data_IF_210961330822
#
_entry.id   IF_210961330822
#
_cell.length_a   1.000
_cell.length_b   1.000
_cell.length_c   1.000
_cell.angle_alpha   90.00
_cell.angle_beta   90.00
_cell.angle_gamma   90.00
#
_symmetry.space_group_name_H-M   'P 1'
#
loop_
_entity.id
_entity.type
_entity.pdbx_description
1 polymer ?
#
# COMPACT_ATOMS: atom_id res chain seq x y z
N UNK A 1 -55.33 -59.57 26.43
CA UNK A 1 -55.97 -58.27 26.02
C UNK A 1 -54.55 -57.65 25.93
N UNK A 2 -54.15 -57.11 25.07
CA UNK A 2 -52.65 -56.31 24.52
C UNK A 2 -52.73 -54.88 24.90
N UNK A 3 -51.95 -53.94 25.71
CA UNK A 3 -51.38 -52.96 26.03
C UNK A 3 -50.94 -52.28 25.06
N UNK A 4 -51.41 -51.53 23.83
CA UNK A 4 -50.30 -50.77 22.77
C UNK A 4 -50.07 -48.89 23.79
N UNK A 5 -48.81 -48.41 23.99
CA UNK A 5 -48.98 -47.01 24.71
C UNK A 5 -47.73 -46.71 23.23
N UNK A 6 -47.87 -45.60 22.82
CA UNK A 6 -47.01 -44.79 22.01
C UNK A 6 -46.37 -43.70 22.75
N UNK A 7 -45.22 -43.67 22.45
CA UNK A 7 -45.07 -42.31 23.34
C UNK A 7 -44.59 -41.28 22.26
N UNK A 8 -45.53 -39.91 22.16
CA UNK A 8 -45.32 -38.94 21.34
C UNK A 8 -43.65 -38.02 21.53
N UNK A 9 -43.33 -37.83 20.86
CA UNK A 9 -41.80 -37.13 20.38
C UNK A 9 -42.41 -35.52 20.50
N UNK A 10 -42.19 -34.71 21.56
CA UNK A 10 -42.31 -33.49 21.77
C UNK A 10 -40.99 -32.28 21.87
N UNK A 11 -41.04 -30.87 20.80
CA UNK A 11 -39.72 -30.30 20.75
C UNK A 11 -39.45 -29.95 22.37
N UNK A 12 -39.06 -30.67 22.75
CA UNK A 12 -38.66 -30.26 24.04
C UNK A 12 -36.64 -30.13 24.32
N UNK A 13 -35.98 -30.50 23.32
CA UNK A 13 -34.76 -30.04 23.54
C UNK A 13 -34.27 -28.83 22.32
N UNK A 14 -32.87 -28.77 22.85
CA UNK A 14 -32.26 -27.42 22.14
C UNK A 14 -31.46 -28.14 21.01
N UNK A 15 -31.27 -27.42 19.96
CA UNK A 15 -30.05 -28.27 19.19
C UNK A 15 -28.34 -27.38 20.13
N UNK A 16 -27.95 -28.78 19.89
CA UNK A 16 -26.26 -28.09 20.60
C UNK A 16 -25.08 -28.41 19.87
N UNK A 17 -23.83 -27.52 19.56
CA UNK A 17 -22.89 -27.57 19.09
C UNK A 17 -22.17 -28.62 20.09
N UNK A 18 -20.91 -28.85 19.16
CA UNK A 18 -19.82 -29.76 19.74
C UNK A 18 -18.60 -28.82 20.52
N UNK A 19 -18.86 -27.35 19.98
CA UNK A 19 -17.90 -26.61 20.08
C UNK A 19 -18.46 -25.02 19.94
N UNK A 20 -18.92 -24.30 21.08
CA UNK A 20 -19.63 -23.10 21.04
C UNK A 20 -18.77 -21.85 20.34
N UNK A 21 -17.35 -21.97 20.81
CA UNK A 21 -16.09 -20.77 20.27
C UNK A 21 -15.36 -21.23 19.48
N UNK A 22 -15.14 -20.74 18.33
CA UNK A 22 -13.84 -21.60 17.16
C UNK A 22 -13.10 -20.29 16.62
N UNK A 23 -12.08 -20.62 16.25
CA UNK A 23 -10.94 -19.48 16.56
C UNK A 23 -10.35 -20.12 14.95
N UNK A 24 -10.52 -19.31 13.31
CA UNK A 24 -10.04 -19.50 12.72
C UNK A 24 -9.06 -18.50 11.82
N UNK A 25 -7.84 -18.60 11.03
CA UNK A 25 -7.23 -17.96 10.76
C UNK A 25 -6.74 -17.93 9.53
N UNK A 26 -7.14 -16.81 8.68
CA UNK A 26 -7.55 -16.82 7.15
C UNK A 26 -6.79 -16.16 6.54
N UNK A 27 -5.71 -16.67 5.34
CA UNK A 27 -4.86 -15.47 4.32
C UNK A 27 -5.52 -14.53 3.64
N UNK A 28 -5.57 -13.32 3.53
CA UNK A 28 -6.30 -12.34 2.53
C UNK A 28 -6.25 -12.77 1.13
N UNK A 29 -5.03 -14.06 0.87
CA UNK A 29 -5.52 -14.29 -0.66
C UNK A 29 -6.09 -15.55 -1.42
N UNK A 30 -6.50 -15.64 -0.02
CA UNK A 30 -7.27 -16.94 -0.06
C UNK A 30 -8.99 -17.51 -0.60
N UNK A 31 -9.05 -17.80 -1.82
CA UNK A 31 -9.67 -18.19 -3.10
C UNK A 31 -11.45 -17.90 -2.40
N UNK A 32 -12.33 -17.08 -3.23
CA UNK A 32 -13.41 -16.82 -3.23
C UNK A 32 -14.02 -18.22 -3.92
N UNK A 33 -15.19 -18.86 -2.83
CA UNK A 33 -15.88 -20.02 -2.66
C UNK A 33 -14.84 -20.97 -1.62
N UNK A 34 -13.70 -20.66 -1.11
CA UNK A 34 -12.91 -21.74 -0.16
C UNK A 34 -13.49 -21.68 0.73
N UNK A 35 -13.80 -23.15 1.41
CA UNK A 35 -14.46 -23.37 2.84
C UNK A 35 -13.28 -23.30 3.91
N UNK A 36 -13.80 -22.30 5.09
CA UNK A 36 -13.55 -21.85 5.95
C UNK A 36 -13.46 -22.62 6.93
N UNK A 37 -14.25 -23.39 7.47
CA UNK A 37 -14.71 -23.77 8.23
C UNK A 37 -15.70 -24.86 7.48
N UNK A 38 -15.50 -26.46 8.22
CA UNK A 38 -15.83 -27.99 7.49
C UNK A 38 -17.28 -28.11 8.55
N UNK A 39 -18.02 -28.37 7.70
CA UNK A 39 -19.15 -28.84 7.84
C UNK A 39 -19.78 -29.62 10.00
N UNK A 40 -18.67 -30.30 9.83
CA UNK A 40 -18.89 -31.85 11.19
C UNK A 40 -18.48 -30.64 12.25
N UNK A 41 -17.15 -29.42 12.28
CA UNK A 41 -17.17 -28.24 13.34
C UNK A 41 -18.24 -28.01 13.42
N UNK A 42 -18.95 -27.63 12.60
CA UNK A 42 -20.62 -26.40 13.07
C UNK A 42 -21.90 -27.29 12.82
N UNK A 43 -21.72 -28.73 12.84
CA UNK A 43 -23.17 -29.11 12.91
C UNK A 43 -23.14 -29.47 14.55
N UNK A 44 -24.62 -28.69 14.20
CA UNK A 44 -25.35 -28.73 15.47
C UNK A 44 -26.12 -30.42 15.99
N UNK A 45 -26.07 -30.62 16.96
CA UNK A 45 -27.21 -32.22 17.01
C UNK A 45 -28.23 -31.39 18.41
N UNK A 46 -29.60 -32.40 17.38
CA UNK A 46 -30.75 -32.22 18.49
C UNK A 46 -30.96 -33.59 19.00
N UNK A 47 -31.10 -33.33 20.03
CA UNK A 47 -32.05 -34.95 20.47
C UNK A 47 -33.93 -35.42 20.33
N UNK A 48 -34.26 -34.33 19.95
CA UNK A 48 -35.71 -34.08 19.15
C UNK A 48 -34.74 -34.80 17.76
N UNK A 49 -35.47 -35.61 17.37
CA UNK A 49 -35.17 -36.16 16.00
C UNK A 49 -36.04 -35.05 14.64
N UNK A 50 -35.74 -33.61 15.09
CA UNK A 50 -35.88 -32.96 13.87
C UNK A 50 -34.50 -32.27 12.88
N UNK A 51 -34.87 -31.62 11.79
CA UNK A 51 -34.08 -31.12 11.16
C UNK A 51 -33.20 -29.74 12.12
N UNK A 52 -32.58 -29.78 11.53
CA UNK A 52 -31.33 -28.44 12.40
C UNK A 52 -31.05 -26.98 11.04
N UNK A 53 -31.70 -26.22 11.28
CA UNK A 53 -31.72 -25.04 10.69
C UNK A 53 -30.44 -24.10 10.98
N UNK A 54 -29.89 -23.56 10.15
CA UNK A 54 -28.60 -22.45 10.43
C UNK A 54 -28.64 -21.09 9.53
N UNK A 55 -28.51 -20.16 10.52
CA UNK A 55 -28.59 -18.80 10.25
C UNK A 55 -27.07 -18.39 11.05
N UNK A 56 -26.34 -17.46 9.71
CA UNK A 56 -24.90 -17.17 10.36
C UNK A 56 -25.45 -15.72 10.03
N UNK A 57 -24.60 -14.72 10.98
CA UNK A 57 -24.73 -13.52 11.09
C UNK A 57 -23.41 -12.92 11.31
N UNK A 58 -22.84 -11.36 11.22
CA UNK A 58 -21.69 -11.08 11.54
C UNK A 58 -22.12 -9.80 12.37
N UNK A 59 -21.01 -9.70 13.30
CA UNK A 59 -21.53 -8.47 14.84
C UNK A 59 -20.40 -7.39 14.66
N UNK A 60 -19.52 -8.12 13.60
CA UNK A 60 -18.37 -6.61 13.69
C UNK A 60 -18.96 -5.70 12.51
N UNK A 61 -19.06 -4.29 12.56
CA UNK A 61 -19.51 -3.64 11.94
C UNK A 61 -18.74 -3.69 10.03
N UNK A 62 -19.05 -3.65 8.91
CA UNK A 62 -18.37 -3.18 8.21
C UNK A 62 -18.00 -4.60 7.34
N UNK A 63 -18.25 -5.71 8.20
CA UNK A 63 -17.21 -6.88 7.56
C UNK A 63 -18.44 -7.76 7.22
N UNK A 64 -19.83 -7.38 7.34
CA UNK A 64 -20.81 -8.36 6.11
C UNK A 64 -20.34 -9.12 4.95
N UNK A 65 -21.22 -10.14 4.61
CA UNK A 65 -21.22 -10.89 3.52
C UNK A 65 -20.24 -11.22 2.93
N UNK A 66 -18.94 -11.28 3.79
CA UNK A 66 -17.68 -11.70 3.32
C UNK A 66 -17.49 -13.13 3.35
N UNK A 67 -18.92 -13.93 4.40
CA UNK A 67 -18.36 -15.13 4.72
C UNK A 67 -20.11 -15.46 4.93
N UNK A 68 -20.33 -16.96 4.23
CA UNK A 68 -21.85 -17.53 4.57
C UNK A 68 -21.79 -18.94 4.43
N UNK A 69 -23.22 -19.47 5.15
CA UNK A 69 -23.31 -20.97 5.10
C UNK A 69 -23.87 -20.97 3.73
N UNK A 70 -23.22 -23.10 2.94
CA UNK A 70 -23.25 -23.04 2.18
C UNK A 70 -25.21 -23.67 1.61
N UNK A 71 -26.03 -23.27 2.85
CA UNK A 71 -27.08 -23.51 3.34
C UNK A 71 -27.60 -23.93 4.35
N UNK A 72 -29.12 -23.51 4.64
CA UNK A 72 -29.66 -23.42 5.47
C UNK A 72 -29.97 -25.16 6.48
N UNK A 73 -29.16 -25.81 6.17
CA UNK A 73 -29.63 -27.14 6.61
C UNK A 73 -27.72 -27.78 6.46
N UNK A 74 -26.82 -26.96 6.36
CA UNK A 74 -25.58 -27.28 5.90
C UNK A 74 -24.44 -25.85 5.88
N UNK A 75 -24.46 -26.19 7.43
CA UNK A 75 -23.53 -24.86 7.96
C UNK A 75 -22.22 -24.64 7.94
N UNK A 76 -21.58 -25.13 6.90
CA UNK A 76 -20.48 -24.98 6.49
C UNK A 76 -20.21 -23.42 5.59
N UNK A 77 -19.25 -22.78 6.77
CA UNK A 77 -19.06 -21.79 6.21
C UNK A 77 -17.76 -21.50 5.16
N UNK A 78 -18.11 -20.09 3.99
CA UNK A 78 -17.28 -20.62 3.11
C UNK A 78 -17.17 -19.02 2.70
N UNK A 79 -16.21 -18.66 2.11
CA UNK A 79 -15.84 -16.61 1.77
C UNK A 79 -16.34 -16.56 0.47
N UNK A 80 -17.19 -15.64 0.40
CA UNK A 80 -18.06 -15.25 -0.35
C UNK A 80 -17.48 -14.10 -1.45
N UNK A 81 -16.45 -12.92 -0.61
CA UNK A 81 -15.95 -12.18 -1.19
C UNK A 81 -14.13 -11.96 -0.89
N UNK A 82 -13.43 -11.76 -1.61
CA UNK A 82 -11.93 -11.56 -1.56
C UNK A 82 -11.50 -10.37 -0.29
N UNK A 83 -10.67 -10.96 0.62
CA UNK A 83 -10.27 -10.30 1.85
C UNK A 83 -9.81 -9.67 1.23
N UNK A 84 -9.61 -8.21 2.08
CA UNK A 84 -8.32 -6.90 2.09
C UNK A 84 -7.75 -7.07 3.32
N UNK A 85 -6.74 -7.34 4.48
CA UNK A 85 -6.33 -7.38 5.38
C UNK A 85 -6.21 -5.85 5.54
N UNK A 86 -6.17 -4.91 4.78
CA UNK A 86 -6.52 -3.34 5.13
C UNK A 86 -7.49 -2.66 5.71
N UNK A 87 -8.37 -3.36 5.13
CA UNK A 87 -9.87 -2.91 5.24
C UNK A 87 -10.11 -3.30 7.01
N UNK A 88 -9.43 -4.79 7.03
CA UNK A 88 -10.40 -5.59 8.27
C UNK A 88 -9.33 -6.82 8.49
N UNK A 89 -8.59 -6.70 9.50
CA UNK A 89 -8.03 -8.16 9.93
C UNK A 89 -8.61 -8.51 11.09
N UNK A 90 -9.98 -8.49 11.39
CA UNK A 90 -10.86 -9.38 12.25
C UNK A 90 -12.17 -9.44 12.43
N UNK A 91 -13.29 -10.30 12.37
CA UNK A 91 -14.78 -10.17 11.85
C UNK A 91 -15.17 -11.55 12.99
N UNK A 92 -15.93 -11.40 13.51
CA UNK A 92 -16.69 -12.48 14.48
C UNK A 92 -18.19 -12.52 13.61
N UNK A 93 -17.85 -14.04 13.70
CA UNK A 93 -19.66 -14.36 13.48
C UNK A 93 -20.40 -15.52 14.61
N UNK A 94 -21.29 -15.04 14.40
CA UNK A 94 -22.64 -15.71 15.62
C UNK A 94 -23.48 -16.77 14.02
N UNK A 95 -23.59 -18.13 14.49
CA UNK A 95 -23.89 -19.56 14.16
C UNK A 95 -25.02 -19.72 14.63
N UNK A 96 -26.16 -19.62 14.46
CA UNK A 96 -27.27 -19.81 14.66
C UNK A 96 -28.22 -21.07 14.19
N UNK A 97 -28.11 -22.32 15.45
CA UNK A 97 -29.03 -23.67 14.82
C UNK A 97 -30.46 -23.32 15.50
N UNK A 98 -31.21 -23.66 15.12
CA UNK A 98 -33.08 -24.12 15.17
C UNK A 98 -33.38 -25.10 15.01
N UNK A 99 -34.41 -26.16 15.41
CA UNK A 99 -34.90 -27.16 15.51
C UNK A 99 -36.06 -27.24 14.88
N UNK A 100 -36.54 -25.86 14.11
CA UNK A 100 -37.35 -24.92 13.23
C UNK A 100 -37.29 -23.69 12.13
N UNK A 101 -37.32 -23.91 11.31
CA UNK A 101 -37.24 -22.67 10.27
C UNK A 101 -37.26 -21.28 10.62
N UNK A 102 -36.83 -20.56 10.24
CA UNK A 102 -36.69 -19.03 10.51
C UNK A 102 -38.43 -18.83 10.01
N UNK A 103 -38.89 -18.31 11.10
CA UNK A 103 -40.23 -17.31 11.24
C UNK A 103 -41.48 -18.66 11.48
N UNK A 104 -41.01 -19.71 11.89
CA UNK A 104 -41.74 -21.04 12.15
C UNK A 104 -42.97 -20.08 13.36
N UNK A 105 -44.52 -20.59 13.63
CA UNK A 105 -45.11 -20.22 14.53
C UNK A 105 -45.10 -20.95 15.72
N UNK A 106 -44.58 -22.30 15.57
CA UNK A 106 -44.25 -22.98 16.62
C UNK A 106 -43.11 -22.86 17.71
N UNK A 107 -43.40 -23.26 18.62
CA UNK A 107 -41.93 -22.97 19.62
C UNK A 107 -40.98 -23.81 18.88
N UNK A 108 -39.66 -22.72 19.35
CA UNK A 108 -38.58 -23.37 18.58
C UNK A 108 -37.10 -22.79 19.39
N UNK A 109 -36.61 -23.68 19.79
CA UNK A 109 -35.23 -23.58 20.60
C UNK A 109 -34.01 -23.13 19.66
N UNK A 110 -33.21 -22.96 20.51
CA UNK A 110 -32.18 -21.91 19.93
C UNK A 110 -31.19 -22.57 20.27
N UNK A 111 -29.56 -22.59 20.20
CA UNK A 111 -28.26 -22.53 20.34
C UNK A 111 -27.62 -21.61 19.21
N UNK A 112 -26.42 -20.86 20.16
CA UNK A 112 -25.14 -20.09 19.62
C UNK A 112 -24.17 -21.11 19.26
N UNK A 113 -22.92 -20.60 18.21
CA UNK A 113 -21.56 -20.68 18.34
C UNK A 113 -21.22 -19.11 17.93
N UNK A 114 -20.20 -18.93 18.32
CA UNK A 114 -19.28 -17.91 17.87
C UNK A 114 -18.02 -17.94 17.17
N UNK A 115 -17.61 -17.68 15.86
CA UNK A 115 -16.58 -17.71 14.87
C UNK A 115 -15.94 -16.65 15.09
N UNK A 116 -14.53 -16.44 15.15
CA UNK A 116 -13.59 -15.45 15.34
C UNK A 116 -13.11 -16.05 14.53
N UNK A 117 -12.46 -14.79 13.18
CA UNK A 117 -11.92 -14.96 11.97
C UNK A 117 -10.52 -14.23 11.99
N UNK A 118 -9.14 -14.14 12.08
CA UNK A 118 -8.79 -13.29 12.05
C UNK A 118 -7.71 -13.74 10.52
N UNK A 119 -7.87 -12.31 10.32
CA UNK A 119 -7.55 -12.22 8.36
C UNK A 119 -5.89 -12.21 8.93
N UNK A 120 -5.05 -12.73 8.00
CA UNK A 120 -3.47 -13.17 7.75
C UNK A 120 -3.09 -12.02 6.30
N UNK A 121 -2.31 -11.23 6.70
CA UNK A 121 -1.72 -10.72 5.21
C UNK A 121 -0.93 -11.59 4.67
N UNK A 122 -1.03 -11.40 3.11
CA UNK A 122 -0.28 -12.13 2.40
C UNK A 122 0.33 -11.21 1.23
N UNK A 123 1.27 -12.19 0.78
CA UNK A 123 2.17 -11.14 -0.08
C UNK A 123 1.43 -11.19 -1.32
N UNK A 124 0.58 -10.30 -1.36
CA UNK A 124 -0.38 -9.61 -2.09
C UNK A 124 0.13 -8.16 -3.46
N UNK A 125 0.97 -7.36 -2.86
CA UNK A 125 1.32 -6.43 -3.60
C UNK A 125 3.20 -6.15 -3.86
N UNK A 126 3.55 -5.72 -4.49
CA UNK A 126 4.83 -5.63 -5.03
C UNK A 126 5.56 -4.00 -4.04
N UNK A 127 6.49 -4.16 -4.24
CA UNK A 127 7.37 -3.04 -3.33
C UNK A 127 7.32 -1.51 -4.36
N UNK A 128 6.66 -0.75 -3.34
CA UNK A 128 6.80 0.85 -4.29
C UNK A 128 7.63 1.24 -3.86
N UNK A 129 8.22 2.48 -4.68
CA UNK A 129 9.23 3.52 -4.64
C UNK A 129 8.66 4.70 -3.91
N UNK A 130 9.03 5.44 -3.20
CA UNK A 130 8.32 6.83 -2.04
C UNK A 130 9.53 7.78 -3.06
N UNK A 131 8.73 9.11 -2.97
CA UNK A 131 7.32 9.21 -2.97
C UNK A 131 6.28 8.68 -4.01
N UNK A 132 5.10 8.63 -3.61
CA UNK A 132 4.43 8.03 -4.77
C UNK A 132 2.52 8.78 -4.23
N UNK A 133 1.66 8.50 -5.51
CA UNK A 133 0.34 9.37 -5.10
C UNK A 133 -0.52 8.13 -5.34
N UNK A 134 -0.99 7.83 -4.79
CA UNK A 134 -2.24 7.26 -4.56
C UNK A 134 -3.30 7.48 -5.50
N UNK A 135 -3.59 6.47 -6.50
CA UNK A 135 -5.04 7.00 -7.69
C UNK A 135 -6.30 6.32 -7.47
N UNK A 136 -6.32 5.92 -6.46
CA UNK A 136 -7.70 5.08 -6.23
C UNK A 136 -7.86 5.18 -4.31
N UNK A 137 -9.32 5.19 -4.55
CA UNK A 137 -9.57 5.78 -2.82
C UNK A 137 -9.25 4.90 -1.85
N UNK A 138 -9.15 3.39 -2.34
CA UNK A 138 -8.36 2.35 -1.00
C UNK A 138 -7.35 2.48 -1.42
N UNK A 139 -6.34 2.63 -1.45
CA UNK A 139 -4.78 3.09 -1.34
C UNK A 139 -4.00 2.11 -2.16
N UNK A 140 -4.72 0.92 -2.68
CA UNK A 140 -4.29 -0.33 -3.64
C UNK A 140 -3.35 0.11 -4.70
N UNK A 141 -3.69 1.24 -4.86
CA UNK A 141 -2.33 1.52 -5.87
C UNK A 141 -1.48 2.75 -5.83
N UNK A 142 -0.21 2.83 -5.70
CA UNK A 142 0.78 4.29 -5.85
C UNK A 142 1.68 3.69 -7.19
N UNK A 143 1.61 5.75 -7.48
CA UNK A 143 2.51 5.21 -8.61
C UNK A 143 3.72 6.04 -8.76
N UNK A 144 4.49 5.88 -8.63
CA UNK A 144 5.59 6.36 -8.08
C UNK A 144 6.69 7.90 -8.66
N UNK A 145 6.99 8.68 -8.09
CA UNK A 145 7.54 10.27 -8.43
C UNK A 145 8.39 9.55 -9.12
N UNK A 146 8.99 10.12 -10.61
CA UNK A 146 10.42 9.95 -11.21
C UNK A 146 11.70 10.79 -10.03
N UNK A 147 12.48 10.47 -10.00
CA UNK A 147 14.12 10.98 -9.52
C UNK A 147 14.40 11.49 -10.37
N UNK A 148 15.35 12.73 -9.83
CA UNK A 148 16.14 13.55 -10.68
C UNK A 148 17.49 14.09 -10.04
N UNK A 149 18.39 13.83 -11.18
CA UNK A 149 19.98 14.10 -10.27
C UNK A 149 20.62 14.95 -11.45
N UNK A 150 22.30 15.27 -10.88
CA UNK A 150 23.05 15.85 -11.78
C UNK A 150 24.59 15.27 -11.19
N UNK A 151 25.22 15.40 -12.31
CA UNK A 151 26.45 14.89 -12.30
C UNK A 151 27.56 15.83 -13.03
N UNK A 152 28.62 16.20 -12.81
CA UNK A 152 29.61 16.92 -13.51
C UNK A 152 30.36 16.17 -15.17
N UNK A 153 30.20 16.33 -16.23
CA UNK A 153 30.79 15.83 -17.01
C UNK A 153 32.47 15.72 -16.87
N UNK A 154 33.07 14.92 -17.06
CA UNK A 154 34.38 13.88 -16.94
C UNK A 154 35.01 13.79 -15.13
N UNK A 155 33.74 13.89 -14.27
CA UNK A 155 34.03 13.86 -12.81
C UNK A 155 33.56 12.12 -12.52
N UNK A 156 33.78 11.69 -11.67
CA UNK A 156 33.59 10.38 -11.22
C UNK A 156 32.96 10.75 -9.25
N UNK A 157 31.55 10.92 -9.12
CA UNK A 157 31.44 10.75 -7.91
C UNK A 157 31.78 9.59 -6.80
N UNK A 158 32.46 9.46 -6.60
CA UNK A 158 32.74 8.26 -5.01
C UNK A 158 31.49 8.27 -3.96
N UNK A 159 30.95 9.34 -3.57
CA UNK A 159 29.39 9.07 -2.86
C UNK A 159 28.36 9.40 -3.92
N UNK A 160 26.95 8.65 -3.02
CA UNK A 160 25.89 8.06 -3.33
C UNK A 160 25.57 10.10 -3.86
N UNK A 161 24.90 9.35 -5.00
CA UNK A 161 24.13 10.88 -6.18
C UNK A 161 23.21 11.35 -4.98
N UNK A 162 23.21 12.60 -5.17
CA UNK A 162 22.06 13.66 -4.72
C UNK A 162 20.99 13.80 -5.47
N UNK A 163 20.04 13.09 -5.23
CA UNK A 163 18.62 12.98 -5.78
C UNK A 163 17.58 13.89 -5.52
N UNK A 164 16.64 14.24 -6.39
CA UNK A 164 15.41 14.74 -5.93
C UNK A 164 14.32 14.33 -6.63
N UNK A 165 12.92 13.83 -5.50
CA UNK A 165 13.38 13.19 -4.41
C UNK A 165 14.64 12.38 -4.17
N UNK A 166 15.01 12.60 -3.15
CA UNK A 166 16.18 11.48 -2.83
C UNK A 166 16.61 10.90 -1.49
N UNK A 167 17.12 9.66 -0.80
CA UNK A 167 17.43 8.78 -1.31
C UNK A 167 16.49 7.53 -2.60
N UNK A 168 16.94 7.15 -3.79
CA UNK A 168 15.52 5.49 -4.07
C UNK A 168 15.55 5.25 -3.14
N UNK A 169 14.53 5.03 -2.93
CA UNK A 169 13.35 4.26 -1.63
C UNK A 169 12.64 3.47 -2.14
N UNK A 170 12.46 2.47 -1.91
CA UNK A 170 11.02 1.94 -1.93
C UNK A 170 10.92 0.59 -0.38
N UNK A 171 9.34 0.68 -0.43
CA UNK A 171 8.76 0.12 0.75
C UNK A 171 7.65 -1.30 0.43
N UNK A 172 7.70 -2.35 0.86
CA UNK A 172 6.62 -3.35 0.73
C UNK A 172 5.47 -2.56 1.33
N UNK A 173 4.11 -2.85 0.62
CA UNK A 173 2.94 -2.51 1.56
C UNK A 173 2.38 -3.37 2.52
N UNK A 174 2.71 -4.67 2.20
CA UNK A 174 2.64 -5.89 3.20
C UNK A 174 3.38 -5.96 4.01
N UNK A 175 3.47 -5.08 5.40
CA UNK A 175 3.96 -4.36 6.00
C UNK A 175 4.14 -5.97 7.22
N UNK A 176 3.20 -6.56 7.55
CA UNK A 176 3.47 -7.80 8.14
C UNK A 176 4.68 -8.74 8.26
N UNK A 177 5.17 -8.70 6.44
CA UNK A 177 5.84 -9.81 6.13
C UNK A 177 7.61 -9.62 6.14
N UNK A 178 7.50 -7.92 6.33
CA UNK A 178 8.75 -7.47 5.94
C UNK A 178 10.08 -8.03 5.08
N UNK A 179 9.71 -8.43 3.77
CA UNK A 179 10.39 -9.25 2.80
C UNK A 179 11.39 -8.03 2.16
N UNK A 180 12.46 -9.03 2.33
CA UNK A 180 13.68 -7.70 1.87
C UNK A 180 13.91 -7.43 0.63
N UNK A 181 14.06 -6.05 0.55
CA UNK A 181 13.76 -5.57 -0.97
C UNK A 181 15.26 -5.21 -1.44
N UNK A 182 15.67 -5.90 -2.98
CA UNK A 182 16.87 -5.23 -3.43
C UNK A 182 16.84 -4.56 -4.99
N UNK A 183 17.43 -3.85 -4.96
CA UNK A 183 17.84 -2.52 -6.18
C UNK A 183 18.54 -3.09 -7.30
N UNK A 184 18.33 -2.61 -8.51
CA UNK A 184 18.98 -3.12 -9.76
C UNK A 184 18.65 -1.79 -11.00
N UNK A 185 19.57 -1.66 -11.38
CA UNK A 185 19.63 -0.68 -12.63
C UNK A 185 19.12 -1.79 -14.08
N UNK A 186 18.07 -1.83 -14.34
CA UNK A 186 17.21 -2.35 -15.47
C UNK A 186 17.45 -2.20 -16.60
N UNK A 187 17.40 -0.74 -17.31
CA UNK A 187 17.47 -0.07 -18.33
C UNK A 187 18.61 1.23 -18.35
N UNK A 188 18.61 2.34 -19.47
CA UNK A 188 18.97 3.04 -19.38
C UNK A 188 20.28 3.66 -19.41
N UNK A 189 20.86 2.72 -18.47
CA UNK A 189 22.29 3.18 -18.58
C UNK A 189 23.26 1.91 -19.07
N UNK A 190 23.70 2.15 -21.06
CA UNK A 190 23.85 1.30 -21.71
C UNK A 190 25.40 1.11 -21.78
N UNK A 191 25.98 2.63 -21.04
CA UNK A 191 27.76 1.97 -21.00
C UNK A 191 27.83 2.13 -19.63
N UNK A 192 26.92 1.56 -18.64
CA UNK A 192 27.21 1.14 -17.09
C UNK A 192 28.12 1.92 -16.50
N UNK A 193 27.59 2.97 -16.91
CA UNK A 193 28.06 4.15 -15.88
C UNK A 193 28.10 4.13 -14.98
N UNK A 194 26.88 4.10 -14.30
CA UNK A 194 25.70 4.01 -13.00
C UNK A 194 25.89 2.87 -12.17
N UNK A 195 25.96 2.71 -10.77
CA UNK A 195 25.81 1.93 -9.73
C UNK A 195 24.93 1.92 -8.88
N UNK A 196 23.38 0.87 -8.44
CA UNK A 196 23.02 0.81 -7.38
C UNK A 196 23.34 0.28 -6.44
N UNK A 197 23.50 0.48 -5.39
CA UNK A 197 23.47 -0.36 -4.28
C UNK A 197 22.27 -1.13 -3.85
N UNK A 198 22.30 -2.86 -3.87
CA UNK A 198 21.31 -3.71 -4.29
C UNK A 198 20.18 -3.86 -2.72
N UNK A 199 20.97 -3.34 -1.39
CA UNK A 199 20.87 -3.11 -0.27
C UNK A 199 20.01 -1.65 0.27
N UNK A 200 21.09 -0.53 -0.36
CA UNK A 200 20.54 0.89 -0.17
C UNK A 200 19.86 1.44 -0.88
N UNK A 201 19.58 1.54 -2.06
CA UNK A 201 19.36 2.53 -3.60
C UNK A 201 20.26 2.93 -3.49
N UNK A 202 21.20 3.51 -2.81
CA UNK A 202 22.23 4.62 -3.18
C UNK A 202 22.89 4.38 -4.85
N UNK A 203 22.64 5.46 -5.38
CA UNK A 203 23.20 5.42 -6.99
C UNK A 203 24.41 6.26 -6.88
N UNK A 204 25.39 5.52 -7.60
CA UNK A 204 26.84 5.62 -7.82
C UNK A 204 27.32 5.99 -9.27
N UNK A 205 28.55 6.43 -9.41
CA UNK A 205 29.15 6.40 -10.81
C UNK A 205 30.18 5.27 -10.89
N UNK A 206 30.46 4.63 -11.71
CA UNK A 206 31.84 3.44 -12.10
C UNK A 206 32.23 4.27 -12.95
N UNK A 207 32.48 5.29 -13.64
CA UNK A 207 32.83 5.82 -14.63
C UNK A 207 32.40 7.68 -15.06
N UNK A 208 33.36 8.32 -15.44
CA UNK A 208 32.65 10.10 -16.05
C UNK A 208 32.09 10.00 -16.78
N UNK A 209 30.85 10.71 -16.97
CA UNK A 209 30.10 11.32 -18.35
C UNK A 209 31.11 11.54 -19.33
N UNK A 210 31.42 11.47 -20.38
CA UNK A 210 31.91 12.12 -21.26
C UNK A 210 31.58 12.72 -22.61
N UNK A 211 29.70 13.31 -22.12
CA UNK A 211 29.29 13.92 -22.98
C UNK A 211 28.52 14.31 -22.41
N UNK A 212 27.89 16.00 -22.55
CA UNK A 212 26.41 16.65 -21.78
C UNK A 212 25.24 15.79 -22.46
N UNK A 213 24.09 15.93 -21.47
CA UNK A 213 22.90 15.17 -22.12
C UNK A 213 21.81 14.81 -20.51
N UNK A 214 21.38 13.45 -21.25
CA UNK A 214 20.49 13.07 -19.71
C UNK A 214 20.40 11.83 -19.95
N UNK A 215 20.93 10.94 -18.60
CA UNK A 215 20.56 9.34 -18.78
C UNK A 215 18.99 9.15 -18.18
N UNK A 216 18.55 8.09 -18.69
CA UNK A 216 16.91 8.31 -18.39
C UNK A 216 17.11 6.61 -17.85
N UNK A 217 17.44 6.64 -16.30
CA UNK A 217 17.30 4.99 -16.11
C UNK A 217 16.17 4.56 -15.85
N UNK A 218 16.29 3.05 -15.71
CA UNK A 218 15.19 2.39 -15.00
C UNK A 218 15.85 1.54 -13.95
N UNK A 219 15.25 2.01 -12.65
CA UNK A 219 15.89 1.30 -11.35
C UNK A 219 14.34 0.39 -10.91
N UNK A 220 14.94 -0.98 -10.62
CA UNK A 220 13.95 -1.49 -10.48
C UNK A 220 14.42 -1.99 -8.65
N UNK A 221 13.25 -1.89 -7.85
CA UNK A 221 13.03 -3.23 -6.47
C UNK A 221 12.35 -3.84 -6.76
N UNK A 222 12.87 -5.02 -6.49
CA UNK A 222 11.96 -6.70 -6.11
C UNK A 222 12.48 -7.04 -4.51
N UNK A 223 11.21 -8.46 -4.28
CA UNK A 223 11.41 -8.69 -3.00
C UNK A 223 12.50 -10.03 -3.66
N UNK A 224 13.44 -10.27 -2.70
CA UNK A 224 14.67 -11.41 -3.01
C UNK A 224 13.81 -13.03 -2.71
N UNK A 225 12.40 -13.22 -2.38
CA UNK A 225 12.05 -14.43 -2.07
C UNK A 225 10.68 -14.55 -3.69
N UNK A 226 10.68 -13.19 -4.18
CA UNK A 226 9.89 -13.37 -5.65
C UNK A 226 10.12 -12.29 -6.45
N UNK A 227 10.70 -12.80 -7.14
CA UNK A 227 11.42 -12.26 -8.53
C UNK A 227 9.89 -11.18 -9.38
N UNK A 228 9.25 -12.48 -9.57
CA UNK A 228 7.96 -11.58 -9.92
C UNK A 228 7.14 -10.04 -9.07
N UNK A 229 7.88 -10.18 -8.03
CA UNK A 229 6.99 -8.88 -7.14
C UNK A 229 8.24 -8.01 -7.19
N UNK A 230 7.94 -6.66 -7.96
CA UNK A 230 8.57 -5.74 -7.96
C UNK A 230 7.79 -4.74 -8.68
N UNK A 231 8.53 -3.74 -8.49
CA UNK A 231 8.10 -2.16 -9.74
C UNK A 231 9.64 -1.30 -9.81
N UNK A 232 9.06 -0.93 -10.91
CA UNK A 232 10.69 0.21 -11.73
C UNK A 232 10.01 1.91 -11.17
N UNK A 233 11.12 2.60 -11.58
CA UNK A 233 10.73 4.02 -10.96
C UNK A 233 11.98 4.68 -12.29
N UNK A 234 11.94 5.55 -12.84
CA UNK A 234 12.30 6.14 -13.96
C UNK A 234 13.30 7.48 -13.34
N UNK A 235 14.47 7.59 -13.38
CA UNK A 235 15.72 8.40 -12.66
C UNK A 235 16.57 9.13 -13.73
N UNK A 236 16.06 10.68 -13.82
CA UNK A 236 16.39 11.05 -14.88
C UNK A 236 17.98 11.75 -14.39
N UNK A 237 19.53 11.69 -14.83
CA UNK A 237 20.68 12.41 -14.70
C UNK A 237 20.82 12.92 -15.52
N UNK A 238 21.17 14.13 -14.76
CA UNK A 238 21.41 15.57 -15.83
C UNK A 238 23.15 15.06 -16.10
N UNK A 239 24.04 15.55 -16.90
CA UNK A 239 24.98 15.76 -17.31
C UNK A 239 25.91 17.75 -17.35
N UNK A 240 26.05 17.92 -16.33
CA UNK A 240 25.82 19.45 -16.29
C UNK A 240 27.60 20.01 -16.40
N UNK A 241 27.94 21.19 -17.16
CA UNK A 241 29.21 21.64 -16.99
C UNK A 241 29.41 21.36 -15.26
N UNK A 242 31.03 21.47 -15.05
CA UNK A 242 31.01 21.59 -13.54
C UNK A 242 30.92 23.12 -13.66
N UNK A 243 30.93 23.56 -12.12
CA UNK A 243 30.85 25.23 -12.16
C UNK A 243 32.15 25.10 -11.40
N UNK A 244 32.91 26.02 -11.52
CA UNK A 244 34.57 25.73 -10.58
C UNK A 244 34.21 27.31 -9.76
N UNK A 245 33.19 28.32 -10.01
CA UNK A 245 33.04 29.47 -9.47
C UNK A 245 31.66 29.81 -9.11
N UNK A 246 30.74 29.85 -7.73
CA UNK A 246 30.16 30.53 -7.46
C UNK A 246 29.64 32.02 -7.71
N UNK A 247 28.11 32.08 -8.12
CA UNK A 247 27.73 33.16 -8.75
C UNK A 247 28.13 34.54 -7.93
N UNK A 248 28.76 35.89 -8.08
CA UNK A 248 28.89 36.76 -7.34
C UNK A 248 28.11 38.51 -7.70
N UNK A 249 27.94 39.20 -6.38
CA UNK A 249 27.76 40.57 -7.00
C UNK A 249 28.66 41.08 -7.19
N UNK A 250 28.42 42.52 -8.31
CA UNK A 250 29.40 43.38 -9.03
C UNK A 250 29.91 44.19 -7.73
N UNK A 251 28.71 44.62 -6.90
CA UNK A 251 28.85 45.92 -6.11
C UNK A 251 28.36 44.77 -4.43
N UNK A 252 28.60 45.26 -3.49
CA UNK A 252 28.11 45.29 -2.12
C UNK A 252 27.11 45.97 -1.73
N UNK A 253 27.01 47.01 -2.13
CA UNK A 253 26.04 47.85 -1.74
C UNK A 253 25.59 48.33 -3.50
N UNK A 254 23.91 48.80 -3.44
CA UNK A 254 23.05 49.44 -4.45
C UNK A 254 22.21 50.11 -3.77
N UNK A 255 22.59 51.70 -4.37
CA UNK A 255 21.76 52.71 -3.25
C UNK A 255 20.74 53.26 -5.00
N UNK A 256 19.48 52.71 -4.09
CA UNK A 256 18.74 53.01 -5.17
C UNK A 256 17.46 54.08 -4.16
N UNK A 257 16.23 54.71 -5.16
CA UNK A 257 15.29 55.63 -4.66
C UNK A 257 14.33 55.44 -5.20
N UNK A 258 13.05 55.87 -4.32
CA UNK A 258 11.58 55.77 -4.65
C UNK A 258 10.20 56.82 -4.32
N UNK A 259 9.95 57.51 -5.21
CA UNK A 259 8.55 58.06 -4.74
C UNK A 259 7.61 58.04 -3.55
N UNK A 260 7.64 59.04 -2.60
CA UNK A 260 6.78 58.81 -1.65
C UNK A 260 5.09 58.83 -2.11
N UNK A 261 4.74 57.96 -1.75
CA UNK A 261 3.16 57.53 -2.10
C UNK A 261 3.07 56.55 -3.30
N UNK A 262 3.81 55.98 -3.53
CA UNK A 262 3.90 54.75 -4.73
C UNK A 262 3.73 53.66 -3.71
N UNK A 263 2.45 52.88 -4.80
CA UNK A 263 1.84 51.52 -4.50
C UNK A 263 2.87 50.48 -4.36
N UNK A 264 2.75 49.41 -3.91
CA UNK A 264 3.38 48.18 -3.72
C UNK A 264 3.77 47.44 -5.59
N UNK A 265 4.92 46.54 -5.45
CA UNK A 265 5.70 46.56 -6.72
C UNK A 265 5.68 47.43 -7.94
N UNK A 266 6.11 48.29 -7.42
CA UNK A 266 6.97 49.69 -8.26
C UNK A 266 8.52 49.18 -8.48
N UNK A 267 8.81 49.80 -9.68
CA UNK A 267 10.51 50.07 -9.41
C UNK A 267 11.14 51.17 -8.54
N UNK A 268 12.22 50.47 -7.98
CA UNK A 268 13.49 51.09 -7.51
C UNK A 268 14.22 51.81 -8.60
N UNK A 269 14.27 52.98 -8.67
CA UNK A 269 15.27 53.70 -9.43
C UNK A 269 16.93 54.06 -8.93
N UNK A 270 17.79 54.33 -9.76
CA UNK A 270 19.28 54.20 -9.40
C UNK A 270 18.91 55.83 -8.58
N UNK A 271 19.66 55.90 -7.30
CA UNK A 271 20.68 57.05 -6.70
C UNK A 271 21.09 57.50 -7.62
N UNK A 272 20.57 59.05 -7.90
CA UNK A 272 21.19 59.84 -8.62
C UNK A 272 20.21 60.08 -10.28
N UNK A 273 19.67 59.60 -10.52
CA UNK A 273 18.95 58.93 -11.79
C UNK A 273 17.82 58.64 -11.34
N UNK A 274 17.03 58.92 -11.49
CA UNK A 274 15.46 58.69 -11.04
C UNK A 274 14.88 57.81 -12.71
N UNK A 275 15.15 58.27 -13.57
CA UNK A 275 14.52 58.05 -14.85
C UNK A 275 15.10 56.35 -15.22
N UNK A 276 16.20 55.65 -14.81
CA UNK A 276 16.91 54.75 -14.61
C UNK A 276 16.28 53.44 -13.11
N UNK A 277 15.56 52.36 -13.71
CA UNK A 277 15.48 51.19 -13.01
C UNK A 277 16.71 50.84 -12.40
N UNK A 278 16.91 50.60 -10.96
CA UNK A 278 17.98 50.42 -10.21
C UNK A 278 18.53 48.18 -10.95
N UNK A 279 18.98 48.57 -11.83
CA UNK A 279 19.44 47.24 -11.82
C UNK A 279 20.69 46.55 -10.92
N UNK A 280 20.44 45.23 -10.77
CA UNK A 280 21.44 44.33 -10.24
C UNK A 280 21.92 43.23 -10.25
N UNK A 281 22.82 43.14 -10.92
CA UNK A 281 23.50 41.75 -11.62
C UNK A 281 24.08 40.94 -11.09
N UNK A 282 24.06 40.04 -10.95
CA UNK A 282 25.05 38.59 -10.42
C UNK A 282 26.21 37.86 -11.79
N UNK A 283 27.25 38.62 -11.47
CA UNK A 283 28.35 37.57 -12.84
C UNK A 283 28.33 36.04 -11.97
N UNK A 284 28.76 35.59 -12.68
CA UNK A 284 29.30 34.23 -12.79
C UNK A 284 30.27 34.08 -13.75
N UNK A 285 31.87 33.60 -13.12
CA UNK A 285 33.14 33.66 -13.92
C UNK A 285 32.64 32.37 -15.07
N UNK A 286 32.12 31.55 -14.48
CA UNK A 286 32.20 30.49 -15.36
C UNK A 286 31.37 30.45 -16.69
N UNK A 287 30.87 31.83 -16.69
CA UNK A 287 30.09 32.47 -18.01
C UNK A 287 30.40 33.72 -18.05
N UNK A 288 31.50 33.82 -19.11
CA UNK A 288 31.95 35.24 -18.94
C UNK A 288 31.53 36.44 -20.35
N UNK A 289 30.67 35.11 -21.08
CA UNK A 289 30.20 36.07 -22.38
C UNK A 289 28.50 36.12 -22.23
N UNK A 290 27.73 36.25 -21.07
CA UNK A 290 26.21 36.18 -21.14
C UNK A 290 25.72 37.46 -20.48
#
# INVERSE_FOLDING_TARGET
LEIFVTILNVNDNSPVFKQTNLTEVVPEDTKVNATIVAREDLSASDADPDTVFYELTTIVPDTDGYFAIKGVNNPEIYLQKALDYEKFNLTTLVLYARDRPVGSTTITNTATATINIFIEQADTKPPWFLPCTFINTDNSICISSPYTGKVNISEVSTEPLILEPGPIYAIDPDCTLNEKIVYSIVGGDTDKLFSVNADTGNLTMNKAATSPGSYLLQVMATQVNNIQKYSTVSVEIKVIAKSDYPPYFESRIYNGTVFVGLAPRRFVFQAGDPSSPLMITAVDDDYPNV
#
